data_IF_516805027064
#
_entry.id   IF_516805027064
#
_cell.length_a   1.000
_cell.length_b   1.000
_cell.length_c   1.000
_cell.angle_alpha   90.00
_cell.angle_beta   90.00
_cell.angle_gamma   90.00
#
_symmetry.space_group_name_H-M   'P 1'
#
loop_
_entity.id
_entity.type
_entity.pdbx_description
1 polymer ?
#
# COMPACT_ATOMS: atom_id res chain seq x y z
N UNK A 1 0.88 -28.52 -9.92
CA UNK A 1 -0.10 -27.73 -10.09
C UNK A 1 0.61 -26.18 -9.33
N UNK A 2 0.75 -25.07 -9.81
CA UNK A 2 1.20 -23.80 -9.22
C UNK A 2 -0.10 -23.29 -8.88
N UNK A 3 0.27 -23.37 -6.77
CA UNK A 3 -0.53 -22.48 -6.22
C UNK A 3 -1.16 -21.10 -6.49
N UNK A 4 -2.07 -20.08 -6.74
CA UNK A 4 -1.61 -18.91 -6.84
C UNK A 4 -1.01 -17.78 -5.54
N UNK A 5 -1.02 -16.73 -5.32
CA UNK A 5 -1.05 -15.68 -4.39
C UNK A 5 -2.27 -15.91 -3.58
N UNK A 6 -3.14 -15.36 -4.72
CA UNK A 6 -5.06 -15.75 -4.24
C UNK A 6 -5.25 -17.08 -3.80
N UNK A 7 -5.02 -18.22 -4.01
CA UNK A 7 -5.21 -19.25 -3.18
C UNK A 7 -5.12 -19.24 -2.32
N UNK A 8 -3.94 -19.13 -1.48
CA UNK A 8 -3.72 -18.58 0.08
C UNK A 8 -3.42 -17.86 1.21
N UNK A 9 -4.03 -16.38 0.10
CA UNK A 9 -5.08 -15.58 0.74
C UNK A 9 -6.37 -15.50 0.70
N UNK A 10 -7.09 -16.48 0.33
CA UNK A 10 -8.57 -17.03 0.54
C UNK A 10 -8.41 -18.17 0.91
N UNK A 11 -7.65 -18.86 1.24
CA UNK A 11 -7.48 -19.93 2.81
C UNK A 11 -7.33 -19.21 3.93
N UNK A 12 -6.08 -18.30 4.11
CA UNK A 12 -6.17 -17.24 4.95
C UNK A 12 -7.49 -16.54 5.67
N UNK A 13 -7.94 -16.32 4.94
CA UNK A 13 -9.22 -15.48 5.24
C UNK A 13 -10.45 -16.48 5.78
N UNK A 14 -10.26 -17.62 5.26
CA UNK A 14 -11.36 -18.73 5.49
C UNK A 14 -10.95 -19.19 7.17
N UNK A 15 -9.51 -19.59 7.34
CA UNK A 15 -8.86 -19.91 8.54
C UNK A 15 -9.46 -19.36 9.25
N UNK A 16 -9.31 -17.94 9.42
CA UNK A 16 -9.67 -16.26 10.76
C UNK A 16 -10.99 -16.43 10.85
N UNK A 17 -11.90 -17.00 9.46
CA UNK A 17 -13.13 -16.46 9.73
C UNK A 17 -13.33 -14.98 9.71
N UNK A 18 -12.06 -14.18 8.81
CA UNK A 18 -12.08 -12.60 8.84
C UNK A 18 -13.02 -12.47 7.26
N UNK A 19 -13.42 -11.06 7.56
CA UNK A 19 -13.67 -10.67 6.39
C UNK A 19 -12.33 -9.92 5.48
N UNK A 20 -11.86 -10.49 4.31
CA UNK A 20 -11.46 -9.52 3.66
C UNK A 20 -10.97 -7.79 3.81
N UNK A 21 -10.16 -7.21 4.16
CA UNK A 21 -10.31 -6.22 4.88
C UNK A 21 -10.67 -4.96 3.44
N UNK A 22 -11.43 -4.42 4.07
CA UNK A 22 -11.85 -2.81 2.86
C UNK A 22 -10.90 -2.11 2.91
N UNK A 23 -9.43 -2.91 2.79
CA UNK A 23 -8.56 -1.91 2.77
C UNK A 23 -8.44 -0.28 1.73
N UNK A 24 -8.31 0.24 2.27
CA UNK A 24 -8.01 1.79 1.15
C UNK A 24 -6.26 1.32 0.96
N UNK A 25 -6.42 1.51 -0.87
CA UNK A 25 -4.99 1.54 -1.01
C UNK A 25 -3.90 0.47 -1.25
N UNK A 26 -4.80 -1.14 -1.28
CA UNK A 26 -3.86 -2.10 -1.63
C UNK A 26 -4.27 -2.47 -2.99
N UNK A 27 -3.92 -1.54 -4.28
CA UNK A 27 -4.28 -2.32 -5.45
C UNK A 27 -4.30 -3.53 -5.93
N UNK A 28 -3.69 -4.00 -5.59
CA UNK A 28 -3.24 -5.90 -5.36
C UNK A 28 -4.60 -6.31 -4.81
N UNK A 29 -5.11 -5.98 -3.49
CA UNK A 29 -5.80 -6.83 -3.21
C UNK A 29 -7.38 -6.27 -3.86
N UNK A 30 -7.12 -4.96 -4.14
CA UNK A 30 -8.15 -4.67 -4.95
C UNK A 30 -8.50 -5.40 -6.12
N UNK A 31 -7.91 -5.70 -6.77
CA UNK A 31 -7.34 -6.95 -7.99
C UNK A 31 -7.66 -8.10 -8.14
N UNK A 32 -7.49 -8.70 -6.73
CA UNK A 32 -7.51 -10.03 -6.37
C UNK A 32 -9.19 -9.95 -5.81
N UNK A 33 -9.99 -9.00 -5.06
CA UNK A 33 -11.42 -8.58 -4.31
C UNK A 33 -12.05 -9.02 -6.03
N UNK A 34 -11.81 -7.82 -6.59
CA UNK A 34 -12.81 -7.78 -7.66
C UNK A 34 -13.01 -9.11 -8.51
N UNK A 35 -11.75 -9.93 -8.81
CA UNK A 35 -11.40 -11.18 -9.65
C UNK A 35 -12.25 -11.60 -9.05
N UNK A 36 -12.03 -12.01 -7.63
CA UNK A 36 -12.58 -13.12 -7.13
C UNK A 36 -14.16 -13.35 -6.58
N UNK A 37 -14.96 -12.01 -6.52
CA UNK A 37 -15.72 -11.66 -6.02
C UNK A 37 -17.16 -11.33 -7.34
N UNK A 38 -16.25 -11.06 -8.47
CA UNK A 38 -17.23 -10.48 -9.51
C UNK A 38 -18.29 -11.23 -9.95
N UNK A 39 -18.33 -12.88 -9.34
CA UNK A 39 -19.16 -13.72 -9.73
C UNK A 39 -19.99 -14.43 -8.77
N UNK A 40 -20.34 -13.75 -7.26
CA UNK A 40 -21.04 -14.10 -6.44
C UNK A 40 -22.41 -12.61 -6.63
N UNK A 41 -23.27 -13.58 -5.71
CA UNK A 41 -24.73 -12.72 -5.88
C UNK A 41 -24.85 -12.09 -4.51
N UNK A 42 -23.91 -11.80 -3.36
CA UNK A 42 -24.56 -11.03 -2.50
C UNK A 42 -24.15 -9.54 -2.71
N UNK A 43 -24.56 -8.65 -1.55
CA UNK A 43 -24.90 -7.24 -2.06
C UNK A 43 -23.52 -7.10 -2.11
N UNK A 44 -22.58 -7.48 -1.37
CA UNK A 44 -20.98 -7.09 -1.45
C UNK A 44 -20.33 -7.69 -2.72
N UNK A 45 -21.20 -7.92 -3.96
CA UNK A 45 -20.59 -8.53 -5.01
C UNK A 45 -20.86 -7.38 -6.29
N UNK A 46 -19.22 -7.44 -7.41
CA UNK A 46 -19.14 -6.42 -8.29
C UNK A 46 -18.69 -5.36 -8.09
N UNK A 47 -19.10 -4.29 -7.91
CA UNK A 47 -18.69 -2.91 -7.76
C UNK A 47 -19.04 -2.68 -6.20
N UNK A 48 -19.52 -3.38 -5.81
CA UNK A 48 -19.48 -3.34 -3.79
C UNK A 48 -18.35 -3.96 -2.98
N UNK A 49 -17.20 -5.02 -4.29
CA UNK A 49 -16.43 -5.90 -3.58
C UNK A 49 -15.26 -4.59 -3.01
N UNK A 50 -15.47 -3.70 -3.53
CA UNK A 50 -14.23 -2.81 -3.33
C UNK A 50 -14.81 -1.12 -2.64
N UNK A 51 -14.32 -0.96 -1.53
CA UNK A 51 -14.18 0.20 -0.83
C UNK A 51 -13.71 1.07 -1.22
N UNK A 52 -12.82 1.99 -1.94
CA UNK A 52 -11.75 2.93 -1.80
C UNK A 52 -12.12 4.12 -0.59
N UNK A 53 -12.20 3.63 0.38
CA UNK A 53 -12.50 4.91 1.19
C UNK A 53 -10.97 5.62 0.94
N UNK A 54 -11.07 7.42 1.12
CA UNK A 54 -9.70 8.21 1.55
C UNK A 54 -9.70 7.40 2.79
N UNK A 55 -8.29 7.38 3.15
CA UNK A 55 -8.02 7.91 4.41
C UNK A 55 -7.88 8.82 5.08
N UNK A 56 -8.70 9.33 5.71
CA UNK A 56 -8.98 10.87 6.43
C UNK A 56 -8.58 10.40 7.44
N UNK A 57 -8.18 9.91 7.98
CA UNK A 57 -6.83 10.45 8.96
C UNK A 57 -5.45 10.27 8.50
N UNK A 58 -4.95 9.97 7.45
CA UNK A 58 -3.49 9.65 6.73
C UNK A 58 -3.62 11.11 5.89
N UNK A 59 -4.83 12.03 5.47
CA UNK A 59 -4.63 12.71 4.68
C UNK A 59 -4.64 14.01 5.15
N UNK A 60 -4.67 14.11 6.58
CA UNK A 60 -4.10 15.52 7.50
C UNK A 60 -2.30 15.32 7.74
N UNK A 61 -1.95 14.42 7.70
CA UNK A 61 -0.92 13.58 7.88
C UNK A 61 -0.12 14.07 6.80
N UNK A 62 -0.53 13.89 5.94
CA UNK A 62 0.14 13.81 4.22
C UNK A 62 0.00 15.54 3.72
N UNK A 63 -0.75 15.85 3.94
CA UNK A 63 -1.48 17.27 3.59
C UNK A 63 0.11 18.26 4.70
N UNK A 64 0.49 17.79 5.60
CA UNK A 64 1.04 18.58 6.57
C UNK A 64 3.18 17.99 5.91
N UNK A 65 2.85 17.13 5.88
CA UNK A 65 4.25 16.73 4.96
C UNK A 65 4.32 17.27 3.72
N UNK A 66 3.23 17.46 2.85
CA UNK A 66 3.44 18.06 1.70
C UNK A 66 3.99 20.01 2.06
N UNK A 67 3.46 20.48 3.08
CA UNK A 67 3.92 21.76 3.15
C UNK A 67 5.37 21.83 3.98
N UNK A 68 5.70 21.10 4.54
CA UNK A 68 6.97 20.96 5.24
C UNK A 68 7.54 20.36 4.11
N UNK A 69 7.24 19.76 3.17
CA UNK A 69 8.65 19.59 2.02
C UNK A 69 8.75 20.55 1.52
N UNK A 70 7.55 21.35 0.74
CA UNK A 70 7.98 22.82 0.33
C UNK A 70 8.30 24.20 1.05
N UNK A 71 8.56 23.81 2.31
CA UNK A 71 8.52 24.80 3.21
C UNK A 71 10.46 24.56 3.51
N UNK A 72 10.42 23.77 3.80
CA UNK A 72 11.72 23.27 4.41
C UNK A 72 12.38 22.17 4.52
N UNK A 73 12.25 20.91 3.77
CA UNK A 73 12.77 20.04 3.33
C UNK A 73 13.05 19.70 2.06
N UNK A 74 12.95 20.38 0.78
CA UNK A 74 13.26 20.11 -0.02
C UNK A 74 14.66 20.48 -0.56
N UNK A 75 15.23 21.24 0.45
CA UNK A 75 16.50 21.18 0.02
C UNK A 75 17.79 19.61 0.59
N UNK A 76 17.16 19.48 1.75
CA UNK A 76 17.79 18.12 2.31
C UNK A 76 17.00 17.16 1.31
N UNK A 77 15.93 17.09 1.12
CA UNK A 77 15.84 15.77 -0.03
C UNK A 77 16.61 15.80 -1.37
N UNK A 78 17.16 17.21 -1.88
CA UNK A 78 17.84 17.16 -3.32
C UNK A 78 19.06 16.82 -2.84
N UNK A 79 19.46 17.15 -2.05
CA UNK A 79 21.11 16.98 -1.18
C UNK A 79 21.41 15.75 -1.09
N UNK A 80 20.41 15.01 -0.06
CA UNK A 80 20.56 13.63 0.22
C UNK A 80 20.59 12.46 -1.08
N UNK A 81 19.82 13.30 -2.51
CA UNK A 81 19.55 12.31 -3.04
C UNK A 81 20.78 12.13 -4.07
N UNK A 82 21.11 13.81 -4.29
CA UNK A 82 22.67 13.85 -4.96
C UNK A 82 24.09 13.07 -4.16
N UNK A 83 24.30 13.32 -2.93
CA UNK A 83 24.53 12.07 -2.24
C UNK A 83 24.35 10.45 -2.51
N UNK A 84 23.37 10.37 -2.64
CA UNK A 84 23.00 9.04 -3.25
C UNK A 84 23.68 8.90 -4.30
N UNK A 85 23.12 10.10 -5.82
CA UNK A 85 23.50 9.38 -6.87
C UNK A 85 24.98 9.58 -7.07
N UNK A 86 25.93 10.48 -6.76
CA UNK A 86 27.52 10.18 -6.31
C UNK A 86 27.94 9.20 -5.73
N UNK A 87 27.23 7.84 -5.09
CA UNK A 87 27.51 6.56 -5.04
C UNK A 87 27.88 7.21 -3.70
N UNK A 88 28.10 8.23 -2.71
CA UNK A 88 28.97 8.31 -1.43
C UNK A 88 27.52 8.13 -0.18
N UNK A 89 26.46 7.02 -0.98
CA UNK A 89 25.70 6.54 0.42
C UNK A 89 24.58 5.75 -0.93
N UNK A 90 25.32 4.02 -0.64
CA UNK A 90 24.42 3.16 -1.12
C UNK A 90 23.09 2.60 -0.13
N UNK A 91 22.77 2.83 1.01
CA UNK A 91 22.14 1.93 1.28
C UNK A 91 21.95 0.89 1.73
N UNK A 92 22.99 0.30 1.78
CA UNK A 92 23.45 -0.89 2.38
C UNK A 92 23.68 -0.76 3.66
N UNK A 93 23.22 -2.19 4.22
CA UNK A 93 23.35 -2.63 5.65
C UNK A 93 24.59 -1.61 6.48
N UNK A 94 25.37 -1.11 5.88
CA UNK A 94 26.53 -0.53 6.92
C UNK A 94 25.72 0.82 7.00
N UNK A 95 25.02 1.53 6.14
CA UNK A 95 24.30 3.03 6.18
C UNK A 95 23.14 2.97 7.15
N UNK A 96 22.57 1.75 7.17
CA UNK A 96 21.64 1.64 7.92
C UNK A 96 21.64 1.65 9.42
N UNK A 97 22.51 1.19 9.89
CA UNK A 97 23.25 0.43 11.03
C UNK A 97 24.28 1.75 12.23
N UNK A 98 24.21 2.69 11.65
CA UNK A 98 25.17 3.74 12.03
C UNK A 98 24.20 4.95 12.84
#
# INVERSE_FOLDING_TARGET
MARSIAYFFIEAVKCRKGCPDMGVDNTVLHKMQAFLRGSHQDNRAGNNNVMCGDSRANQRVECWWSVLKKQCLQFWIDLFRQIQQDGYFSGDYLDKHL
#
